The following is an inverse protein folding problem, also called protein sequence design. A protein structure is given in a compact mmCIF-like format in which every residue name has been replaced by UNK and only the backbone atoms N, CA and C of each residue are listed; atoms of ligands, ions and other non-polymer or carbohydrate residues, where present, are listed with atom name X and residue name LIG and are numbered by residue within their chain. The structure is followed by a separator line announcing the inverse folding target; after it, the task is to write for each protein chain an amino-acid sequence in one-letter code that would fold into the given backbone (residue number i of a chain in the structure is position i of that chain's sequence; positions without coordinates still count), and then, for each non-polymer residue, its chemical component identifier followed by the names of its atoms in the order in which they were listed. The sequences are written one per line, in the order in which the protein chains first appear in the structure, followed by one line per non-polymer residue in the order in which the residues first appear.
data_IF_547092676878
#
_entry.id   IF_547092676878
#
_cell.length_a   1.000
_cell.length_b   1.000
_cell.length_c   1.000
_cell.angle_alpha   90.00
_cell.angle_beta   90.00
_cell.angle_gamma   90.00
#
_symmetry.space_group_name_H-M   'P 1'
#
loop_
_entity.id
_entity.type
_entity.pdbx_description
1 polymer ?
#
# COMPACT_ATOMS: atom_id res chain seq x y z
N UNK A 1 -3.02 12.28 -0.23
CA UNK A 1 -2.33 12.37 -1.24
C UNK A 1 -1.96 11.27 -2.28
N UNK A 2 -2.53 11.73 -3.55
CA UNK A 2 -3.05 10.24 -4.28
C UNK A 2 -1.68 9.21 -4.59
N UNK A 3 -1.97 8.01 -4.95
CA UNK A 3 -0.99 6.92 -5.81
C UNK A 3 -1.67 6.60 -7.17
N UNK A 4 -0.89 6.63 -7.72
CA UNK A 4 -1.23 6.78 -9.44
C UNK A 4 -1.22 4.93 -9.98
N UNK A 5 -2.37 4.07 -10.21
CA UNK A 5 -1.86 3.36 -10.88
C UNK A 5 -2.08 3.30 -12.55
N UNK A 6 -2.04 1.91 -13.01
CA UNK A 6 -2.02 1.60 -14.59
C UNK A 6 -2.87 2.38 -15.23
N UNK A 7 -3.28 3.64 -16.29
CA UNK A 7 -3.51 4.34 -16.87
C UNK A 7 -4.23 5.36 -16.24
N UNK A 8 -3.61 5.86 -15.16
CA UNK A 8 -3.60 7.09 -14.70
C UNK A 8 -4.71 7.32 -13.39
N UNK A 9 -4.75 6.34 -13.02
CA UNK A 9 -6.12 6.07 -11.76
C UNK A 9 -5.33 6.29 -10.32
N UNK A 10 -6.07 6.64 -9.50
CA UNK A 10 -5.44 6.98 -8.38
C UNK A 10 -6.28 6.49 -7.28
N UNK A 11 -5.33 6.48 -5.89
CA UNK A 11 -5.61 5.72 -4.62
C UNK A 11 -5.85 6.21 -3.94
N UNK A 12 -6.30 6.75 -2.86
CA UNK A 12 -5.80 8.10 -1.59
C UNK A 12 -5.15 7.03 -1.00
N UNK A 13 -3.66 7.89 -0.24
CA UNK A 13 -3.23 7.11 1.22
C UNK A 13 -3.85 7.74 2.61
N UNK A 14 -4.22 6.66 3.21
CA UNK A 14 -4.62 6.94 4.35
C UNK A 14 -3.83 7.34 5.54
N UNK A 15 -2.65 7.03 5.57
CA UNK A 15 -1.70 6.51 6.63
C UNK A 15 -0.36 7.08 5.80
N UNK A 16 0.94 7.45 6.41
CA UNK A 16 2.41 7.30 6.46
C UNK A 16 3.47 7.08 7.52
N UNK A 17 3.86 5.88 7.46
CA UNK A 17 4.25 5.93 8.58
C UNK A 17 5.68 5.18 7.76
N UNK A 18 6.88 5.67 9.26
CA UNK A 18 8.44 5.61 9.30
C UNK A 18 8.92 4.80 10.42
N UNK A 19 9.58 3.56 9.57
CA UNK A 19 10.16 2.65 11.00
C UNK A 19 11.85 3.31 10.72
N UNK A 20 12.50 3.93 11.69
CA UNK A 20 13.74 4.04 11.84
C UNK A 20 14.74 3.35 12.22
N UNK A 21 14.61 1.99 12.67
CA UNK A 21 15.51 0.86 12.78
C UNK A 21 15.30 0.06 11.29
N UNK A 22 16.09 0.83 10.76
CA UNK A 22 16.35 0.02 8.94
C UNK A 22 15.59 0.66 8.15
N UNK A 23 15.08 2.05 8.28
CA UNK A 23 14.78 2.94 7.12
C UNK A 23 13.65 2.00 6.19
N UNK A 24 12.84 2.09 6.76
CA UNK A 24 11.31 1.41 6.31
C UNK A 24 10.10 2.51 6.25
N UNK A 25 9.78 3.18 5.03
CA UNK A 25 8.42 3.32 4.33
C UNK A 25 7.62 2.88 4.22
N UNK A 26 6.73 3.08 4.85
CA UNK A 26 4.76 2.15 4.89
C UNK A 26 3.59 3.07 4.68
N UNK A 27 3.13 2.94 3.55
CA UNK A 27 1.88 3.28 2.99
C UNK A 27 0.36 2.59 3.75
N UNK A 28 -0.16 3.16 4.25
CA UNK A 28 -1.66 2.45 4.34
C UNK A 28 -2.59 3.22 3.41
N UNK A 29 -2.96 2.25 2.77
CA UNK A 29 -4.57 2.49 1.95
C UNK A 29 -5.97 2.08 2.71
N UNK A 30 -6.85 2.64 2.90
CA UNK A 30 -8.63 2.55 3.20
C UNK A 30 -9.07 2.48 1.37
N UNK A 31 -9.51 1.92 1.30
CA UNK A 31 -9.98 0.89 -0.04
C UNK A 31 -11.77 0.87 -0.01
N UNK A 32 -12.20 1.44 -0.70
CA UNK A 32 -13.85 0.85 -1.20
C UNK A 32 -13.74 -0.67 -2.19
N UNK A 33 -15.23 -1.00 -2.32
CA UNK A 33 -14.93 -2.45 -2.81
C UNK A 33 -14.41 -2.16 -4.55
N UNK A 34 -14.73 -1.16 -5.04
CA UNK A 34 -14.20 -1.00 -6.65
C UNK A 34 -13.26 -0.41 -6.46
N UNK A 35 -12.73 0.56 -5.44
CA UNK A 35 -10.93 0.13 -5.56
C UNK A 35 -10.30 -0.62 -5.44
N UNK A 36 -10.18 -2.10 -4.43
CA UNK A 36 -10.08 -3.40 -4.37
C UNK A 36 -10.08 -4.40 -5.83
N UNK A 37 -11.20 -4.38 -6.17
CA UNK A 37 -11.35 -4.55 -7.73
C UNK A 37 -10.30 -4.08 -8.79
N UNK A 38 -10.08 -2.56 -8.69
CA UNK A 38 -8.47 -2.41 -9.72
C UNK A 38 -7.45 -2.61 -9.44
N UNK A 39 -7.54 -2.71 -7.96
CA UNK A 39 -6.21 -3.54 -7.36
C UNK A 39 -5.81 -4.45 -7.71
N UNK A 40 -6.74 -5.41 -7.12
CA UNK A 40 -6.99 -6.97 -7.43
C UNK A 40 -6.78 -7.29 -9.13
N UNK A 41 -7.57 -7.10 -9.96
CA UNK A 41 -7.21 -6.83 -11.51
C UNK A 41 -6.45 -6.34 -11.91
N UNK A 42 -5.72 -5.12 -11.30
CA UNK A 42 -4.84 -4.19 -12.16
C UNK A 42 -3.09 -4.79 -11.52
N UNK A 43 -3.07 -5.44 -10.61
CA UNK A 43 -1.95 -6.19 -9.67
C UNK A 43 -1.15 -4.84 -8.98
N UNK A 44 -1.85 -4.49 -8.94
CA UNK A 44 -1.16 -2.74 -8.07
C UNK A 44 -0.32 -3.27 -6.89
N UNK A 45 0.72 -2.54 -6.27
CA UNK A 45 1.46 -2.91 -5.48
C UNK A 45 2.33 -4.41 -5.49
N UNK A 46 2.24 -4.72 -6.18
CA UNK A 46 2.89 -6.11 -7.12
C UNK A 46 1.92 -7.40 -6.72
N UNK A 47 0.71 -7.37 -6.56
CA UNK A 47 -0.40 -7.58 -5.55
C UNK A 47 -0.96 -8.84 -6.95
N UNK A 48 0.08 -9.55 -7.19
CA UNK A 48 -0.46 -10.88 -7.75
C UNK A 48 -1.32 -11.93 -7.32
N UNK A 49 -1.80 -12.97 -7.82
CA UNK A 49 -2.40 -14.07 -7.20
C UNK A 49 -1.11 -14.87 -6.78
N UNK A 50 -0.04 -14.91 -7.33
CA UNK A 50 1.02 -16.16 -6.64
C UNK A 50 1.92 -15.29 -5.65
N UNK A 51 1.46 -14.03 -5.32
CA UNK A 51 2.06 -13.36 -4.17
C UNK A 51 1.52 -13.33 -2.71
N UNK A 52 -0.10 -14.21 -2.83
CA UNK A 52 -0.40 -14.04 -1.97
C UNK A 52 -0.81 -15.46 -1.29
N UNK A 53 -0.85 -14.89 0.32
CA UNK A 53 -0.62 -16.18 1.12
C UNK A 53 -2.01 -16.92 1.24
N UNK A 54 -2.25 -17.95 2.25
CA UNK A 54 -3.21 -17.91 2.82
C UNK A 54 -4.50 -17.28 3.28
N UNK A 55 -5.77 -17.03 3.00
CA UNK A 55 -6.53 -16.25 3.24
C UNK A 55 -7.35 -17.20 5.06
N UNK A 56 -7.19 -16.05 6.15
CA UNK A 56 -7.72 -16.11 6.84
C UNK A 56 -8.93 -15.22 7.16
N UNK A 57 -10.07 -15.89 8.19
CA UNK A 57 -11.25 -14.82 8.61
C UNK A 57 -12.50 -15.43 7.53
N UNK A 58 -11.81 -16.04 6.13
CA UNK A 58 -12.85 -16.05 5.04
C UNK A 58 -12.67 -14.98 4.05
N UNK A 59 -13.32 -15.18 3.09
CA UNK A 59 -13.34 -14.20 1.85
C UNK A 59 -13.34 -12.68 2.36
N UNK A 60 -12.86 -11.63 1.92
CA UNK A 60 -13.58 -10.86 1.81
C UNK A 60 -14.60 -10.35 1.19
N UNK A 61 -15.42 -9.50 1.51
CA UNK A 61 -16.73 -9.12 1.44
C UNK A 61 -16.62 -7.43 1.08
N UNK A 62 -17.78 -7.92 0.02
CA UNK A 62 -18.33 -6.43 -1.01
C UNK A 62 -19.44 -5.56 0.43
N UNK A 63 -19.07 -4.57 -0.07
CA UNK A 63 -19.77 -3.54 0.98
C UNK A 63 -18.79 -2.79 2.06
N UNK A 64 -17.48 -3.15 2.02
CA UNK A 64 -16.97 -3.20 3.69
C UNK A 64 -15.15 -2.43 3.29
N UNK A 65 -15.11 -1.57 3.60
CA UNK A 65 -13.72 -1.24 3.74
C UNK A 65 -12.87 -2.19 3.81
N UNK A 66 -11.67 -2.08 2.79
CA UNK A 66 -10.65 -3.03 2.94
C UNK A 66 -8.96 -2.03 2.97
N UNK A 67 -8.27 -2.56 3.95
CA UNK A 67 -7.52 -1.74 4.29
C UNK A 67 -6.02 -3.09 3.31
N UNK A 68 -5.07 -1.53 3.19
CA UNK A 68 -3.76 -2.23 2.62
C UNK A 68 -2.51 -1.98 3.43
N UNK A 69 -1.76 -2.17 3.27
CA UNK A 69 -0.33 -2.15 3.86
C UNK A 69 0.47 -2.01 2.95
N UNK A 70 1.20 -1.37 2.31
CA UNK A 70 2.51 -1.54 1.58
C UNK A 70 3.44 -0.62 2.09
N UNK A 71 4.66 -1.42 1.65
CA UNK A 71 6.09 -1.20 1.84
C UNK A 71 7.02 -0.08 0.89
N UNK A 72 7.74 0.48 0.80
CA UNK A 72 8.48 1.51 0.13
C UNK A 72 9.10 -0.18 -0.78
N UNK A 73 9.19 0.26 -2.44
CA UNK A 73 10.43 -0.77 -2.75
C UNK A 73 12.11 -0.32 -2.50
N UNK A 74 12.67 -1.15 -2.68
CA UNK A 74 14.48 -0.74 -2.02
C UNK A 74 14.83 0.40 -2.67
N UNK A 75 14.71 0.74 -4.05
CA UNK A 75 14.92 1.87 -5.18
C UNK A 75 14.33 3.41 -4.71
N UNK A 76 12.79 3.06 -3.99
CA UNK A 76 11.88 4.14 -3.25
C UNK A 76 12.05 4.99 -2.14
N UNK A 77 12.75 3.29 -1.42
CA UNK A 77 13.36 3.61 0.03
C UNK A 77 14.40 4.43 -0.01
N UNK A 78 15.36 4.28 -0.83
CA UNK A 78 16.69 4.52 -0.71
C UNK A 78 16.79 5.80 -1.46
N UNK A 79 15.80 6.63 -2.52
CA UNK A 79 15.74 8.00 -2.97
C UNK A 79 14.77 8.70 -1.17
N UNK A 80 13.69 8.64 -0.72
CA UNK A 80 13.37 9.05 0.43
C UNK A 80 14.36 8.77 1.58
N UNK A 81 15.00 8.01 1.98
CA UNK A 81 16.36 8.21 3.05
C UNK A 81 17.08 9.51 2.66
N UNK A 82 17.31 9.87 1.42
CA UNK A 82 18.10 10.89 1.25
C UNK A 82 17.77 12.11 1.01
N UNK A 83 16.42 12.08 1.25
CA UNK A 83 15.87 13.04 1.43
C UNK A 83 15.13 13.54 2.55
N UNK A 84 14.90 12.85 3.63
CA UNK A 84 14.02 12.57 4.79
C UNK A 84 14.72 12.87 6.34
N UNK A 85 14.70 14.13 7.06
CA UNK A 85 15.35 14.26 8.15
C UNK A 85 14.42 13.78 9.32
N UNK A 86 12.85 13.91 9.21
CA UNK A 86 12.13 13.47 10.18
C UNK A 86 10.41 13.03 9.42
N UNK A 87 9.67 11.47 9.89
CA UNK A 87 8.91 11.04 9.20
C UNK A 87 7.75 12.06 9.12
N UNK A 88 7.69 12.90 9.60
CA UNK A 88 6.73 14.51 8.60
C UNK A 88 7.23 15.01 7.26
N UNK A 89 8.46 14.56 7.03
CA UNK A 89 9.16 15.30 6.00
C UNK A 89 8.79 14.04 4.60
N UNK A 90 8.47 12.62 5.13
CA UNK A 90 7.99 11.86 4.18
C UNK A 90 6.75 11.97 3.08
N UNK A 91 5.93 12.43 3.97
CA UNK A 91 4.72 13.01 3.25
C UNK A 91 4.73 13.71 2.94
N UNK A 92 5.39 15.22 3.06
CA UNK A 92 5.38 16.34 2.22
C UNK A 92 6.55 15.65 1.34
N UNK A 93 7.82 15.30 1.39
CA UNK A 93 8.32 15.01 -0.15
C UNK A 93 7.37 14.27 -1.09
N UNK A 94 6.80 13.07 -0.76
CA UNK A 94 6.09 12.16 -1.43
C UNK A 94 5.14 13.26 -2.12
N UNK A 95 4.26 14.46 -1.38
CA UNK A 95 3.10 15.28 -1.78
C UNK A 95 3.86 15.96 -2.95
N UNK A 96 5.73 16.60 -2.45
CA UNK A 96 6.09 17.24 -3.64
C UNK A 96 6.70 16.58 -4.95
N UNK A 97 6.80 15.14 -5.18
CA UNK A 97 7.37 14.48 -5.93
C UNK A 97 6.35 14.29 -7.28
N UNK A 98 7.07 14.18 -8.35
CA UNK A 98 6.22 14.01 -9.78
C UNK A 98 5.43 13.20 -9.43
N UNK A 99 3.81 13.25 -10.31
CA UNK A 99 3.25 12.36 -10.42
C UNK A 99 3.48 11.10 -11.29
N UNK A 100 4.24 11.25 -12.45
CA UNK A 100 4.84 10.09 -13.00
C UNK A 100 5.80 9.43 -12.23
N UNK A 101 5.86 9.74 -10.85
CA UNK A 101 7.46 8.88 -10.57
C UNK A 101 7.65 7.82 -9.58
N UNK A 102 7.85 6.80 -9.42
CA UNK A 102 8.27 5.60 -8.88
C UNK A 102 7.64 5.78 -7.16
N UNK A 103 7.99 7.04 -6.91
CA UNK A 103 7.67 7.02 -5.56
C UNK A 103 6.02 7.46 -5.31
N UNK A 104 5.41 7.77 -6.52
CA UNK A 104 3.76 8.42 -6.82
C UNK A 104 3.32 7.41 -7.47
N UNK A 105 3.66 5.82 -7.93
CA UNK A 105 3.08 4.69 -8.57
C UNK A 105 3.00 3.72 -7.80
N UNK A 106 2.13 3.24 -7.64
CA UNK A 106 1.58 1.73 -7.28
C UNK A 106 2.93 1.15 -7.35
N UNK A 107 3.40 0.92 -8.75
CA UNK A 107 4.62 -0.21 -8.77
C UNK A 107 6.31 0.19 -8.51
N UNK A 108 6.17 0.88 -7.63
CA UNK A 108 7.01 1.31 -6.55
C UNK A 108 6.57 0.97 -5.20
N UNK A 109 6.00 0.10 -4.64
CA UNK A 109 5.36 -0.46 -3.63
C UNK A 109 5.20 -1.91 -3.70
N UNK A 110 5.43 -2.53 -2.35
CA UNK A 110 4.58 -3.69 -1.98
C UNK A 110 3.96 -4.08 -0.93
N UNK A 111 2.40 -4.24 -1.69
CA UNK A 111 1.56 -4.73 -0.37
C UNK A 111 1.89 -5.97 0.02
N UNK A 112 2.26 -5.61 1.62
CA UNK A 112 2.15 -6.43 2.86
C UNK A 112 1.04 -7.05 3.40
N UNK A 113 0.46 -6.43 3.57
CA UNK A 113 -1.35 -7.60 4.10
C UNK A 113 -2.59 -6.29 3.44
N UNK A 114 -3.43 -7.66 3.20
CA UNK A 114 -4.55 -6.97 2.82
C UNK A 114 -5.12 -7.21 3.63
N UNK A 115 -6.41 -6.51 4.49
CA UNK A 115 -7.12 -7.24 5.53
C UNK A 115 -8.25 -6.33 5.62
N UNK A 116 -9.62 -6.56 6.06
CA UNK A 116 -10.56 -6.04 6.25
C UNK A 116 -11.99 -6.80 7.31
N UNK A 117 -12.21 -5.78 8.12
CA UNK A 117 -13.08 -5.84 9.46
C UNK A 117 -14.66 -6.74 9.44
N UNK A 118 -14.81 -7.72 9.21
CA UNK A 118 -15.94 -8.34 8.57
C UNK A 118 -17.33 -8.50 10.11
N UNK A 119 -16.50 -7.87 11.20
CA UNK A 119 -17.67 -7.41 12.67
C UNK A 119 -16.39 -7.27 13.21
N UNK A 120 -16.95 -6.41 14.62
CA UNK A 120 -15.77 -5.84 15.55
C UNK A 120 -15.22 -6.59 16.27
N UNK A 121 -14.10 -6.80 15.87
CA UNK A 121 -12.55 -7.19 16.54
C UNK A 121 -12.54 -8.98 15.75
N UNK A 122 -13.02 -8.98 14.73
CA UNK A 122 -12.79 -10.36 13.90
C UNK A 122 -12.82 -9.69 12.42
N UNK A 123 -11.25 -10.05 11.84
CA UNK A 123 -10.63 -9.54 10.50
C UNK A 123 -10.42 -10.92 9.77
N UNK A 124 -10.36 -10.37 8.28
CA UNK A 124 -10.19 -11.69 7.49
C UNK A 124 -8.82 -10.91 6.26
N UNK A 125 -8.73 -11.59 5.92
CA UNK A 125 -7.50 -11.21 4.63
C UNK A 125 -6.58 -12.27 4.37
N UNK A 126 -5.26 -11.48 4.29
CA UNK A 126 -3.88 -12.09 3.65
C UNK A 126 -2.97 -11.02 3.53
N UNK A 127 -1.45 -12.21 4.27
CA UNK A 127 -0.43 -11.54 4.01
C UNK A 127 0.20 -11.97 2.70
N UNK A 128 1.13 -11.00 1.87
CA UNK A 128 1.86 -11.32 0.72
C UNK A 128 3.23 -11.99 1.08
N UNK A 129 3.87 -12.68 -0.25
CA UNK A 129 5.29 -12.98 0.55
C UNK A 129 6.30 -11.80 0.55
N UNK A 130 5.56 -10.61 0.30
CA UNK A 130 6.64 -9.24 0.23
C UNK A 130 6.46 -9.03 1.88
N UNK A 131 6.06 -9.55 3.36
CA UNK A 131 5.92 -9.25 4.35
C UNK A 131 6.99 -10.66 5.26
N UNK A 132 8.02 -11.03 4.59
CA UNK A 132 8.89 -12.04 5.16
C UNK A 132 10.38 -11.19 4.76
#
# INVERSE_FOLDING_TARGET
MPMFGPGGQSLEVSEVQLTTDGVEVRLHFQLSWDDWLRVDEGGWFHLTPPVRGPIFGGSLLQGRTIEIEARASDDVAARLVTQIEDEYDVAANLVATEDSSLERSTTGWYALNVKQERRPGVKTGFATTHAN
#
